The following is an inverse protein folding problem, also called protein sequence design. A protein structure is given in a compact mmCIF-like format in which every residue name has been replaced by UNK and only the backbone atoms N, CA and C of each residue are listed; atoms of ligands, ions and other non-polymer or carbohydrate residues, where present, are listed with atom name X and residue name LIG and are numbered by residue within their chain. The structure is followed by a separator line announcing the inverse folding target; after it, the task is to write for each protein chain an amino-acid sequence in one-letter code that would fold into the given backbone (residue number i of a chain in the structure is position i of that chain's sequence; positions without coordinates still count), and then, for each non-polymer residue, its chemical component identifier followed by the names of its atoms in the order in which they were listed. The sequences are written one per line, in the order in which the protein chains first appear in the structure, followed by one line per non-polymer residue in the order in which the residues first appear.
data_IF_871183046493
#
_entry.id   IF_871183046493
#
_cell.length_a   1.000
_cell.length_b   1.000
_cell.length_c   1.000
_cell.angle_alpha   90.00
_cell.angle_beta   90.00
_cell.angle_gamma   90.00
#
_symmetry.space_group_name_H-M   'P 1'
#
loop_
_entity.id
_entity.type
_entity.pdbx_description
1 polymer ?
#
# COMPACT_ATOMS: atom_id res chain seq x y z
N UNK A 1 6.35 27.91 0.52
CA UNK A 1 6.09 26.85 1.46
C UNK A 1 4.89 25.81 0.99
N UNK A 2 3.66 25.86 0.36
CA UNK A 2 2.57 25.69 0.23
C UNK A 2 2.36 24.94 -1.15
N UNK A 3 3.48 25.41 -2.37
CA UNK A 3 3.10 25.02 -3.80
C UNK A 3 4.11 23.97 -3.43
N UNK A 4 5.57 23.76 -2.68
CA UNK A 4 6.60 22.90 -2.30
C UNK A 4 5.62 21.44 -1.63
N UNK A 5 4.94 21.91 -0.32
CA UNK A 5 3.91 20.28 0.22
C UNK A 5 2.92 20.24 -1.25
N UNK A 6 2.83 20.99 -1.81
CA UNK A 6 1.40 20.52 -3.18
C UNK A 6 2.25 19.81 -3.99
N UNK A 7 3.83 20.02 -4.43
CA UNK A 7 4.05 19.25 -5.34
C UNK A 7 4.54 17.56 -4.39
N UNK A 8 4.84 18.12 -3.56
CA UNK A 8 4.98 16.42 -3.01
C UNK A 8 3.43 15.98 -2.85
N UNK A 9 2.72 16.10 -2.71
CA UNK A 9 1.24 15.74 -3.45
C UNK A 9 0.61 15.71 -1.71
N UNK A 10 1.14 17.01 -0.84
CA UNK A 10 0.08 16.72 0.26
C UNK A 10 -0.91 17.37 -0.28
N UNK A 11 -1.44 18.14 -1.46
CA UNK A 11 -2.63 19.05 -1.50
C UNK A 11 -3.69 18.06 -1.21
N UNK A 12 -5.22 18.84 -1.53
CA UNK A 12 -6.31 17.77 -1.02
C UNK A 12 -6.65 16.91 -1.99
N UNK A 13 -7.17 15.95 -1.29
CA UNK A 13 -7.55 14.79 -2.04
C UNK A 13 -8.82 14.69 -2.71
N UNK A 14 -9.12 13.71 -3.84
CA UNK A 14 -10.15 13.77 -4.94
C UNK A 14 -11.17 12.79 -3.56
N UNK A 15 -12.23 12.88 -3.53
CA UNK A 15 -13.41 12.68 -2.06
C UNK A 15 -13.72 11.03 -3.11
N UNK A 16 -13.81 11.01 -4.21
CA UNK A 16 -14.53 9.89 -5.01
C UNK A 16 -12.94 8.52 -5.07
N UNK A 17 -11.93 9.47 -5.39
CA UNK A 17 -10.57 8.45 -5.12
C UNK A 17 -9.93 8.09 -4.08
N UNK A 18 -10.79 8.82 -2.51
CA UNK A 18 -10.51 8.26 -1.76
C UNK A 18 -11.77 7.20 -1.32
N UNK A 19 -12.71 7.14 -1.94
CA UNK A 19 -14.03 6.15 -1.57
C UNK A 19 -13.79 4.91 -1.89
N UNK A 20 -12.93 5.00 -3.10
CA UNK A 20 -11.96 3.98 -3.37
C UNK A 20 -11.21 3.14 -3.12
N UNK A 21 -10.52 3.95 -3.06
CA UNK A 21 -9.53 3.33 -1.75
C UNK A 21 -10.21 2.89 -0.71
N UNK A 22 -11.29 3.58 -0.08
CA UNK A 22 -11.89 3.11 1.52
C UNK A 22 -12.67 2.10 1.23
N UNK A 23 -13.12 1.38 -0.35
CA UNK A 23 -13.54 0.50 -0.33
C UNK A 23 -12.80 -0.55 -0.39
N UNK A 24 -11.25 -0.64 -1.20
CA UNK A 24 -10.61 -1.38 -1.54
C UNK A 24 -10.05 -1.93 0.49
N UNK A 25 -9.86 -0.54 0.86
CA UNK A 25 -9.25 -1.04 2.07
C UNK A 25 -10.13 -1.77 3.34
N UNK A 26 -11.79 -1.74 2.79
CA UNK A 26 -12.53 -2.59 3.47
C UNK A 26 -12.61 -4.37 3.57
N UNK A 27 -11.96 -3.94 1.37
CA UNK A 27 -12.06 -5.63 1.19
C UNK A 27 -11.29 -6.09 1.49
N UNK A 28 -9.52 -5.52 1.89
CA UNK A 28 -9.01 -5.95 2.27
C UNK A 28 -8.79 -5.99 4.19
N UNK A 29 -9.36 -5.20 4.84
CA UNK A 29 -9.72 -5.93 6.25
C UNK A 29 -10.62 -7.23 6.09
N UNK A 30 -11.51 -7.26 5.34
CA UNK A 30 -12.54 -8.61 5.63
C UNK A 30 -11.93 -10.16 5.49
N UNK A 31 -10.39 -9.81 4.94
CA UNK A 31 -9.26 -10.85 5.29
C UNK A 31 -9.49 -11.11 6.62
N UNK A 32 -8.95 -10.49 7.45
CA UNK A 32 -9.19 -11.09 8.95
C UNK A 32 -9.80 -11.61 9.69
N UNK A 33 -10.95 -11.49 9.66
CA UNK A 33 -12.70 -11.94 10.19
C UNK A 33 -12.83 -13.28 9.26
N UNK A 34 -12.51 -13.38 7.97
CA UNK A 34 -12.61 -14.45 7.02
C UNK A 34 -11.56 -15.88 7.26
N UNK A 35 -10.13 -15.08 7.25
CA UNK A 35 -9.05 -16.35 8.17
C UNK A 35 -9.57 -16.90 9.23
N UNK A 36 -9.97 -15.95 10.43
CA UNK A 36 -10.59 -16.36 11.27
C UNK A 36 -11.70 -17.23 11.41
N UNK A 37 -12.61 -17.30 10.85
CA UNK A 37 -13.64 -18.14 10.68
C UNK A 37 -13.25 -19.67 9.80
N UNK A 38 -12.75 -19.36 8.66
CA UNK A 38 -12.16 -20.87 7.74
C UNK A 38 -11.12 -21.37 8.93
N UNK A 39 -10.35 -20.91 9.61
CA UNK A 39 -8.69 -21.44 9.87
C UNK A 39 -9.31 -21.82 12.09
N UNK A 40 -10.23 -21.28 12.34
CA UNK A 40 -10.55 -21.23 13.99
C UNK A 40 -9.33 -20.30 14.70
N UNK A 41 -8.42 -19.86 13.99
CA UNK A 41 -7.63 -18.99 14.81
C UNK A 41 -8.06 -17.67 15.54
N UNK A 42 -7.87 -17.62 16.91
CA UNK A 42 -8.28 -16.66 17.69
C UNK A 42 -7.45 -14.64 16.93
N UNK A 43 -7.67 -14.04 16.29
CA UNK A 43 -7.55 -13.35 16.12
C UNK A 43 -7.65 -11.93 16.99
N UNK A 44 -6.72 -11.08 17.45
CA UNK A 44 -6.78 -10.10 18.90
C UNK A 44 -5.89 -9.10 18.44
N UNK A 45 -6.55 -8.15 18.77
CA UNK A 45 -5.48 -6.75 18.38
C UNK A 45 -4.59 -6.21 19.18
N UNK A 46 -3.43 -5.77 19.27
CA UNK A 46 -2.24 -5.61 19.78
C UNK A 46 -2.75 -4.39 21.12
N UNK A 47 -2.56 -4.33 22.16
CA UNK A 47 -3.18 -3.44 23.28
C UNK A 47 -2.60 -2.11 22.67
N UNK A 48 -1.21 -1.87 21.94
CA UNK A 48 -0.83 -0.59 21.16
C UNK A 48 -1.01 -0.43 19.63
N UNK A 49 -2.25 -1.00 19.51
CA UNK A 49 -2.73 -0.91 18.26
C UNK A 49 -2.66 0.58 17.59
N UNK A 50 -3.51 1.54 18.58
CA UNK A 50 -3.71 2.71 18.07
C UNK A 50 -2.34 3.61 17.68
N UNK A 51 -1.06 3.53 18.81
CA UNK A 51 -0.03 3.98 18.84
C UNK A 51 0.60 3.94 17.60
N UNK A 52 0.39 2.34 17.27
CA UNK A 52 1.28 1.41 16.06
C UNK A 52 1.24 1.87 15.35
N UNK A 53 -0.27 2.13 14.93
CA UNK A 53 -1.16 2.44 13.79
C UNK A 53 -0.85 4.02 13.29
N UNK A 54 -0.80 4.58 14.03
CA UNK A 54 -0.41 6.06 13.94
C UNK A 54 1.26 6.12 13.19
N UNK A 55 2.06 5.48 14.14
CA UNK A 55 3.54 5.18 13.57
C UNK A 55 3.20 4.55 12.20
N UNK A 56 2.99 3.65 11.93
CA UNK A 56 2.68 2.81 10.94
C UNK A 56 2.27 4.26 9.52
N UNK A 57 0.83 4.75 10.11
CA UNK A 57 0.65 5.72 8.96
C UNK A 57 1.62 6.89 8.52
N UNK A 58 2.45 7.07 9.90
CA UNK A 58 3.50 8.33 9.27
C UNK A 58 4.37 7.55 8.55
N UNK A 59 5.06 6.55 9.06
CA UNK A 59 6.14 6.03 8.02
C UNK A 59 5.31 5.45 6.75
N UNK A 60 4.80 4.24 6.69
CA UNK A 60 4.39 3.88 5.49
C UNK A 60 3.32 4.69 4.14
N UNK A 61 2.23 5.28 5.59
CA UNK A 61 1.24 5.85 4.70
C UNK A 61 1.73 7.22 4.19
N UNK A 62 2.52 7.93 4.73
CA UNK A 62 3.09 9.42 4.29
C UNK A 62 4.47 9.34 4.12
N UNK A 63 5.35 8.96 4.82
CA UNK A 63 6.76 9.12 4.36
C UNK A 63 7.05 8.64 2.95
N UNK A 64 7.02 6.96 2.60
CA UNK A 64 6.98 6.43 2.01
C UNK A 64 6.18 7.21 0.53
N UNK A 65 5.22 7.38 0.49
CA UNK A 65 4.18 7.88 -0.19
C UNK A 65 4.61 9.35 -0.74
N UNK A 66 5.05 10.16 -0.30
CA UNK A 66 5.44 11.43 -0.43
C UNK A 66 7.28 10.84 -1.27
N UNK A 67 8.11 10.08 -0.63
CA UNK A 67 9.08 9.58 -1.26
C UNK A 67 9.39 8.89 -2.85
N UNK A 68 8.38 8.05 -2.81
CA UNK A 68 8.05 7.51 -3.72
C UNK A 68 6.75 7.48 -4.95
N UNK A 69 5.31 8.32 -4.67
CA UNK A 69 4.14 8.83 -5.29
C UNK A 69 4.92 9.96 -5.53
N UNK A 70 4.59 11.02 -4.40
CA UNK A 70 5.25 12.52 -4.20
C UNK A 70 6.06 13.11 -5.06
N UNK A 71 7.31 12.55 -4.66
CA UNK A 71 8.76 13.14 -5.55
C UNK A 71 8.88 12.24 -6.61
N UNK A 72 9.15 10.81 -6.66
CA UNK A 72 10.11 10.07 -7.70
C UNK A 72 9.01 9.92 -8.73
N UNK A 73 7.77 9.22 -8.34
CA UNK A 73 6.62 8.88 -9.50
C UNK A 73 5.63 10.39 -10.48
N UNK A 74 6.03 10.87 -9.42
CA UNK A 74 5.31 12.64 -9.66
C UNK A 74 6.09 13.06 -10.64
N UNK A 75 7.77 13.39 -9.94
CA UNK A 75 8.73 13.43 -11.66
C UNK A 75 8.43 13.04 -12.54
N UNK A 76 8.53 11.51 -12.82
CA UNK A 76 9.10 11.05 -14.07
C UNK A 76 7.34 11.08 -15.06
N UNK A 77 6.45 11.06 -14.04
CA UNK A 77 4.80 11.39 -14.58
C UNK A 77 5.19 12.55 -15.52
N UNK A 78 6.33 13.53 -14.98
CA UNK A 78 6.03 15.08 -16.07
C UNK A 78 6.76 14.92 -17.24
N UNK A 79 5.81 14.54 -18.29
CA UNK A 79 6.86 13.88 -19.39
C UNK A 79 6.69 12.69 -20.12
N UNK A 80 6.43 12.10 -19.61
CA UNK A 80 6.04 10.34 -19.76
C UNK A 80 4.91 10.01 -19.60
N UNK A 81 3.90 8.95 -20.38
CA UNK A 81 2.91 8.16 -20.02
C UNK A 81 3.10 7.34 -18.78
N UNK A 82 1.85 6.97 -18.24
CA UNK A 82 1.40 6.11 -16.93
C UNK A 82 2.39 5.31 -16.54
N UNK A 83 2.53 3.98 -17.45
CA UNK A 83 3.47 2.89 -17.96
C UNK A 83 5.01 2.87 -17.68
N UNK A 84 5.07 3.73 -18.60
CA UNK A 84 6.69 4.32 -18.47
C UNK A 84 7.23 4.85 -17.18
N UNK A 85 6.24 5.95 -16.36
CA UNK A 85 6.64 6.44 -15.18
C UNK A 85 6.52 5.52 -14.45
N UNK A 86 5.53 4.85 -14.34
CA UNK A 86 5.27 3.87 -13.23
C UNK A 86 6.64 2.51 -13.33
N UNK A 87 6.83 2.00 -14.45
CA UNK A 87 7.81 1.36 -14.60
C UNK A 87 9.29 1.69 -13.85
N UNK A 88 9.62 2.80 -14.35
CA UNK A 88 10.69 3.44 -13.68
C UNK A 88 10.43 3.78 -12.40
N UNK A 89 9.53 4.05 -11.72
CA UNK A 89 9.80 4.33 -10.28
C UNK A 89 9.44 2.88 -9.37
N UNK A 90 9.46 2.19 -10.23
CA UNK A 90 9.31 0.49 -9.50
C UNK A 90 10.36 0.19 -8.88
N UNK A 91 11.76 0.26 -10.11
CA UNK A 91 12.81 0.05 -9.85
C UNK A 91 13.78 0.32 -8.33
N UNK A 92 13.72 1.42 -7.76
CA UNK A 92 14.01 1.82 -6.53
C UNK A 92 13.40 1.53 -5.29
N UNK A 93 11.96 1.37 -6.07
CA UNK A 93 10.72 1.31 -4.71
C UNK A 93 11.25 -0.41 -4.47
N UNK A 94 10.90 -1.28 -5.38
CA UNK A 94 11.39 -2.45 -5.44
C UNK A 94 12.47 -3.21 -4.53
N UNK A 95 13.60 -1.96 -5.09
CA UNK A 95 15.20 -2.45 -4.34
C UNK A 95 15.47 -1.77 -3.25
N UNK A 96 14.56 -1.39 -2.37
CA UNK A 96 14.97 -0.77 -0.91
C UNK A 96 13.71 -1.84 -0.28
N UNK A 97 13.16 -3.00 -1.12
CA UNK A 97 12.35 -3.67 -0.02
C UNK A 97 13.46 -4.69 -0.03
N UNK A 98 14.30 -4.96 -0.99
CA UNK A 98 15.63 -6.08 -0.55
C UNK A 98 16.34 -6.11 0.58
N UNK A 99 16.61 -5.03 1.24
CA UNK A 99 16.71 -4.62 2.91
C UNK A 99 16.29 -5.60 3.67
N UNK A 100 14.91 -6.09 3.04
CA UNK A 100 13.71 -6.79 4.32
C UNK A 100 14.69 -8.64 4.45
N UNK A 101 15.16 -8.51 3.71
CA UNK A 101 16.21 -9.84 3.34
C UNK A 101 17.30 -9.69 4.65
N UNK A 102 17.34 -8.61 5.53
CA UNK A 102 18.66 -8.72 6.58
C UNK A 102 17.41 -8.69 7.71
N UNK A 103 16.26 -8.57 7.71
CA UNK A 103 15.19 -8.67 8.89
C UNK A 103 14.36 -9.70 9.27
N UNK A 104 13.87 -10.30 7.91
CA UNK A 104 13.06 -11.19 7.93
C UNK A 104 13.31 -13.02 7.83
N UNK A 105 12.69 -13.28 8.01
CA UNK A 105 12.31 -14.70 7.14
C UNK A 105 12.57 -14.91 5.72
N UNK A 106 13.09 -15.60 4.92
CA UNK A 106 13.29 -16.09 3.25
C UNK A 106 12.44 -15.38 2.36
N UNK A 107 11.27 -16.70 2.92
CA UNK A 107 10.27 -16.37 2.28
C UNK A 107 8.87 -15.22 2.61
N UNK A 108 9.03 -14.82 3.81
CA UNK A 108 8.43 -13.39 3.79
C UNK A 108 8.82 -12.26 3.38
N UNK A 109 10.47 -11.93 3.30
CA UNK A 109 11.04 -11.45 2.87
C UNK A 109 10.62 -11.45 1.05
N UNK A 110 11.34 -12.17 0.70
CA UNK A 110 10.42 -12.66 -0.95
C UNK A 110 9.34 -12.20 -1.04
N UNK A 111 8.22 -13.04 -0.70
CA UNK A 111 6.78 -12.52 -1.00
C UNK A 111 6.62 -11.04 -0.51
N UNK A 112 6.80 -10.25 0.43
CA UNK A 112 6.91 -9.18 0.53
C UNK A 112 7.49 -7.92 -0.79
N UNK A 113 8.74 -8.78 -1.23
CA UNK A 113 9.38 -8.00 -2.50
C UNK A 113 8.33 -8.41 -3.48
N UNK A 114 7.65 -9.18 -3.87
CA UNK A 114 7.36 -9.51 -4.32
C UNK A 114 5.77 -8.21 -4.51
N UNK A 115 5.26 -8.38 -3.48
CA UNK A 115 4.16 -7.45 -2.58
C UNK A 115 4.78 -6.05 -3.63
N UNK A 116 5.75 -5.79 -3.14
CA UNK A 116 6.03 -4.20 -3.87
C UNK A 116 6.22 -3.97 -4.96
N UNK A 117 6.88 -5.16 -5.70
CA UNK A 117 6.29 -4.99 -7.29
C UNK A 117 5.09 -4.59 -7.85
N UNK A 118 3.96 -5.83 -6.94
CA UNK A 118 2.74 -5.73 -7.72
C UNK A 118 1.62 -4.31 -7.10
N UNK A 119 2.13 -4.17 -6.00
CA UNK A 119 1.56 -2.75 -5.52
C UNK A 119 1.48 -1.31 -6.07
N UNK A 120 2.96 -1.56 -7.00
CA UNK A 120 3.02 0.17 -7.27
C UNK A 120 2.55 0.46 -8.33
N UNK A 121 1.80 -0.41 -9.32
CA UNK A 121 0.56 -0.02 -10.25
C UNK A 121 -0.71 0.22 -10.01
N UNK A 122 -1.21 -0.17 -8.78
CA UNK A 122 -2.26 0.12 -8.33
C UNK A 122 -1.95 1.91 -7.61
N UNK A 123 -0.88 1.98 -6.66
CA UNK A 123 -0.91 2.79 -6.18
C UNK A 123 -0.54 4.09 -7.10
N UNK A 124 0.56 3.81 -7.73
CA UNK A 124 0.61 5.40 -8.94
C UNK A 124 -0.77 5.51 -9.28
N UNK A 125 -1.07 4.85 -10.03
CA UNK A 125 -2.65 4.86 -10.39
C UNK A 125 -3.68 5.83 -9.62
N UNK A 126 -3.57 4.78 -8.43
CA UNK A 126 -4.34 6.16 -6.81
C UNK A 126 -3.80 7.39 -6.97
N UNK A 127 -2.91 7.40 -7.07
CA UNK A 127 -1.73 8.66 -6.64
C UNK A 127 -2.19 9.84 -8.11
N UNK A 128 -1.88 9.30 -9.21
CA UNK A 128 -2.48 9.96 -10.36
C UNK A 128 -4.18 10.49 -10.50
N UNK A 129 -4.81 9.89 -10.15
CA UNK A 129 -5.78 9.87 -10.30
C UNK A 129 -7.29 10.92 -9.26
N UNK A 130 -5.71 10.88 -8.06
CA UNK A 130 -6.06 11.32 -6.58
C UNK A 130 -5.51 13.15 -7.21
N UNK A 131 -5.99 13.76 -8.20
CA UNK A 131 -5.31 14.88 -8.33
C UNK A 131 -3.74 15.39 -8.21
N UNK A 132 -3.33 14.28 -8.01
CA UNK A 132 -1.52 13.78 -7.68
C UNK A 132 -1.32 13.78 -6.19
N UNK A 133 -2.01 13.87 -5.67
CA UNK A 133 -2.08 13.57 -4.09
C UNK A 133 -1.84 12.33 -3.37
N UNK A 134 -1.22 12.09 -2.29
CA UNK A 134 -1.03 11.02 -1.65
C UNK A 134 -1.63 10.20 -1.12
N UNK A 135 -3.09 11.07 -0.63
CA UNK A 135 -3.76 10.13 0.14
C UNK A 135 -4.19 9.07 0.39
N UNK A 136 -5.21 8.65 -1.07
CA UNK A 136 -5.51 7.65 -1.39
C UNK A 136 -4.38 6.03 -1.23
N UNK A 137 -3.37 6.28 -2.03
CA UNK A 137 -2.34 5.23 -1.98
C UNK A 137 -1.54 5.38 -0.70
N UNK A 138 -1.47 6.30 0.14
CA UNK A 138 -1.33 6.48 1.72
C UNK A 138 -2.24 5.85 2.58
N UNK A 139 -3.35 5.70 2.05
CA UNK A 139 -4.58 4.75 2.93
C UNK A 139 -3.96 3.44 2.97
N UNK A 140 -4.17 3.30 1.28
CA UNK A 140 -4.08 1.89 1.21
C UNK A 140 -2.49 1.12 1.38
N UNK A 141 -1.69 1.78 1.52
CA UNK A 141 0.15 1.25 2.05
C UNK A 141 0.01 1.54 3.65
N UNK A 142 -0.58 1.93 4.40
CA UNK A 142 -0.47 2.14 6.02
C UNK A 142 -1.54 0.99 6.06
N UNK A 143 -2.49 0.37 5.59
CA UNK A 143 -3.41 -0.81 5.98
C UNK A 143 -2.14 -1.91 5.45
N UNK A 144 -2.11 -1.99 4.59
CA UNK A 144 -1.29 -3.47 3.78
C UNK A 144 0.12 -3.53 4.28
N UNK A 145 0.93 -2.39 4.96
CA UNK A 145 1.96 -2.79 5.62
C UNK A 145 1.63 -2.90 7.09
N UNK A 146 0.08 -2.03 7.75
CA UNK A 146 0.00 -1.90 8.85
C UNK A 146 -0.50 -2.73 9.76
N UNK A 147 -1.76 -3.42 9.02
CA UNK A 147 -2.92 -4.35 9.56
C UNK A 147 -2.45 -5.88 10.13
N UNK A 148 -1.17 -6.12 9.57
CA UNK A 148 -0.89 -7.67 9.71
C UNK A 148 0.12 -7.28 11.54
N UNK A 149 0.87 -6.15 11.12
CA UNK A 149 1.62 -6.49 12.53
C UNK A 149 0.42 -5.57 13.77
N UNK A 150 -0.54 -4.83 13.59
CA UNK A 150 -1.62 -4.76 14.73
C UNK A 150 -2.28 -6.08 15.02
N UNK A 151 -2.30 -7.43 14.83
CA UNK A 151 -3.19 -8.57 15.19
C UNK A 151 -1.77 -8.91 15.71
N UNK A 152 -2.51 -9.63 16.89
CA UNK A 152 -2.07 -10.91 17.18
C UNK A 152 -2.21 -12.16 16.71
N UNK A 153 -1.12 -13.35 16.44
CA UNK A 153 -1.67 -14.30 15.84
C UNK A 153 -1.30 -15.06 16.32
N UNK A 154 -1.40 -16.21 16.60
CA UNK A 154 -1.53 -17.63 17.54
C UNK A 154 -1.14 -18.45 16.93
N UNK A 155 0.18 -19.13 17.60
CA UNK A 155 1.48 -20.09 16.99
C UNK A 155 0.49 -20.78 16.08
N UNK A 156 1.46 -20.95 14.98
CA UNK A 156 1.16 -22.07 13.41
C UNK A 156 0.37 -21.61 12.78
N UNK A 157 -0.22 -20.46 13.24
CA UNK A 157 -0.62 -19.47 11.51
C UNK A 157 -0.06 -18.70 11.35
N UNK A 158 1.28 -18.06 11.98
CA UNK A 158 1.91 -16.47 11.82
C UNK A 158 2.49 -16.70 9.11
N UNK A 159 2.90 -18.00 9.41
CA UNK A 159 3.15 -18.36 7.87
C UNK A 159 1.78 -18.12 7.62
N UNK A 160 1.11 -18.65 7.30
CA UNK A 160 -0.27 -18.84 6.33
C UNK A 160 -1.29 -17.96 6.43
N UNK A 161 -0.99 -16.91 7.54
CA UNK A 161 -1.92 -15.81 7.58
C UNK A 161 -1.23 -14.62 6.59
N UNK A 162 0.46 -14.54 7.05
CA UNK A 162 1.56 -13.67 6.24
C UNK A 162 1.11 -13.70 4.28
N UNK A 163 1.12 -14.86 4.37
CA UNK A 163 1.27 -15.64 2.74
C UNK A 163 0.02 -15.27 2.58
N UNK A 164 -0.91 -15.31 3.02
CA UNK A 164 -2.95 -14.99 2.67
C UNK A 164 -3.01 -13.28 2.47
N UNK A 165 -2.25 -12.96 3.89
CA UNK A 165 -2.58 -11.43 3.55
C UNK A 165 -1.39 -10.72 2.40
N UNK A 166 -0.82 -10.75 2.05
CA UNK A 166 0.45 -10.24 1.12
C UNK A 166 -0.56 -10.71 -0.41
N UNK A 167 -0.85 -11.89 -0.30
CA UNK A 167 -1.87 -12.51 -1.47
C UNK A 167 -2.69 -11.85 -1.99
N UNK A 168 -3.80 -11.38 -0.51
CA UNK A 168 -4.52 -10.39 -0.81
C UNK A 168 -4.22 -8.93 -1.41
N UNK A 169 -3.22 -8.34 -0.40
CA UNK A 169 -2.83 -7.01 -1.02
C UNK A 169 -2.06 -6.91 -2.41
N UNK A 170 -1.52 -8.00 -2.76
CA UNK A 170 -1.10 -8.10 -4.53
C UNK A 170 -2.17 -8.14 -5.19
N UNK A 171 -3.12 -8.88 -4.99
CA UNK A 171 -4.17 -8.68 -5.56
C UNK A 171 -5.51 -7.38 -5.74
N UNK A 172 -6.39 -7.52 -4.66
CA UNK A 172 -7.52 -6.96 -4.24
C UNK A 172 -7.43 -5.67 -5.14
N UNK A 173 -5.99 -4.95 -4.80
CA UNK A 173 -5.89 -3.14 -4.98
C UNK A 173 -5.97 -2.78 -6.84
N UNK A 174 -5.74 -4.00 -7.62
CA UNK A 174 -6.31 -3.91 -8.83
C UNK A 174 -8.16 -4.17 -9.09
N UNK A 175 -8.69 -4.11 -8.33
CA UNK A 175 -9.92 -3.32 -8.21
C UNK A 175 -9.50 -1.96 -8.72
N UNK A 176 -8.64 -1.15 -8.35
CA UNK A 176 -8.75 0.59 -8.97
C UNK A 176 -8.80 0.81 -10.02
N UNK A 177 -8.44 -0.45 -11.38
CA UNK A 177 -8.59 -0.31 -12.55
C UNK A 177 -9.87 -0.48 -12.82
N UNK A 178 -10.84 -1.30 -12.53
CA UNK A 178 -12.28 -1.41 -13.26
C UNK A 178 -12.76 0.05 -12.97
N UNK A 179 -12.24 0.78 -12.29
CA UNK A 179 -13.00 2.14 -12.52
C UNK A 179 -12.14 3.24 -13.63
N UNK A 180 -11.55 2.50 -14.42
CA UNK A 180 -10.57 3.56 -14.93
C UNK A 180 -11.57 4.23 -16.20
N UNK A 181 -10.71 5.31 -16.26
CA UNK A 181 -11.27 6.41 -16.93
C UNK A 181 -9.97 6.65 -18.29
N UNK A 182 -9.72 6.53 -19.12
CA UNK A 182 -8.73 6.62 -19.92
C UNK A 182 -7.18 6.67 -19.66
N UNK A 183 -6.06 5.96 -19.40
CA UNK A 183 -5.01 5.57 -19.14
C UNK A 183 -3.63 6.74 -19.48
N UNK A 184 -4.13 6.51 -21.18
CA UNK A 184 -2.82 7.18 -22.09
C UNK A 184 -3.47 8.87 -22.50
N UNK A 185 -2.97 9.81 -21.12
CA UNK A 185 -3.11 11.51 -21.78
C UNK A 185 -1.39 11.67 -20.84
#
# INVERSE_FOLDING_TARGET
MLDALRSLGLGSPNLRTMSIALFIGVLLLAFYPAFSLVTGAKLTLHDRWIGMSLGLFAQAGVAEEVLFRGYLFGHLRRGRTFWHAALLSLLPFVAVHSLLFISLDWEIALASMLLALAVTFPFCYLYDRNRRTIWAPALLHWLMQGAIKLVIIPDGFSLPIALGWMAMCATVPYVVFVFRKQLDS
#
